data_IF_833430866616
#
_entry.id   IF_833430866616
#
_cell.length_a   1.000
_cell.length_b   1.000
_cell.length_c   1.000
_cell.angle_alpha   90.00
_cell.angle_beta   90.00
_cell.angle_gamma   90.00
#
_symmetry.space_group_name_H-M   'P 1'
#
loop_
_entity.id
_entity.type
_entity.pdbx_description
1 polymer ?
#
# COMPACT_ATOMS: atom_id res chain seq x y z
N UNK A 1 23.05 -21.75 -6.86
CA UNK A 1 21.98 -21.08 -5.95
C UNK A 1 22.51 -20.88 -4.14
N UNK A 2 22.40 -19.42 -4.27
CA UNK A 2 23.45 -19.32 -3.08
C UNK A 2 22.01 -18.81 -2.00
N UNK A 3 22.12 -19.16 -0.82
CA UNK A 3 21.30 -19.15 0.14
C UNK A 3 21.23 -17.51 0.50
N UNK A 4 19.69 -17.47 1.19
CA UNK A 4 19.36 -16.10 1.38
C UNK A 4 20.04 -16.12 3.54
N UNK A 5 21.06 -15.85 3.42
CA UNK A 5 21.66 -15.12 4.64
C UNK A 5 20.66 -14.27 5.38
N UNK A 6 20.31 -14.05 6.09
CA UNK A 6 18.92 -13.21 6.76
C UNK A 6 19.72 -12.48 8.01
N UNK A 7 19.38 -11.08 8.16
CA UNK A 7 20.04 -10.86 9.84
C UNK A 7 21.24 -9.83 9.01
N UNK A 8 21.22 -8.13 8.92
CA UNK A 8 21.68 -6.86 8.94
C UNK A 8 21.90 -6.95 6.91
N UNK A 9 21.06 -7.14 6.03
CA UNK A 9 21.25 -6.21 5.04
C UNK A 9 21.05 -4.61 5.48
N UNK A 10 22.33 -3.83 5.29
CA UNK A 10 22.10 -2.19 4.86
C UNK A 10 20.66 -1.69 3.80
N UNK A 11 20.04 -1.40 4.57
CA UNK A 11 18.50 -0.58 3.67
C UNK A 11 19.02 -0.46 1.67
N UNK A 12 20.12 0.01 1.72
CA UNK A 12 20.39 -0.12 0.18
C UNK A 12 20.69 -1.30 -0.52
N UNK A 13 21.26 -2.18 0.03
CA UNK A 13 21.29 -3.94 -0.75
C UNK A 13 19.48 -4.08 -0.29
N UNK A 14 18.72 -4.24 0.49
CA UNK A 14 17.23 -4.45 0.22
C UNK A 14 16.47 -4.27 -1.00
N UNK A 15 16.90 -2.77 -1.04
CA UNK A 15 16.03 -2.32 -2.56
C UNK A 15 17.09 -2.30 -4.06
N UNK A 16 18.23 -2.53 -3.26
CA UNK A 16 19.01 -3.22 -4.82
C UNK A 16 18.19 -4.43 -5.57
N UNK A 17 18.63 -5.39 -4.31
CA UNK A 17 17.66 -6.80 -4.77
C UNK A 17 16.32 -6.40 -5.67
N UNK A 18 15.72 -5.21 -4.79
CA UNK A 18 13.99 -5.39 -5.58
C UNK A 18 14.11 -4.84 -6.50
N UNK A 19 15.55 -4.00 -6.91
CA UNK A 19 15.59 -3.40 -7.77
C UNK A 19 15.88 -4.21 -9.22
N UNK A 20 16.72 -4.84 -9.14
CA UNK A 20 17.58 -6.10 -9.97
C UNK A 20 16.35 -6.88 -10.41
N UNK A 21 15.51 -7.59 -9.51
CA UNK A 21 14.23 -8.46 -9.53
C UNK A 21 13.34 -7.68 -10.20
N UNK A 22 13.01 -6.13 -10.08
CA UNK A 22 11.73 -5.86 -10.91
C UNK A 22 12.50 -5.49 -12.60
N UNK A 23 13.72 -5.18 -12.35
CA UNK A 23 14.31 -4.77 -13.90
C UNK A 23 14.38 -6.04 -15.28
N UNK A 24 14.69 -7.00 -14.07
CA UNK A 24 14.93 -8.28 -14.72
C UNK A 24 13.18 -9.31 -15.48
N UNK A 25 12.22 -8.65 -14.60
CA UNK A 25 10.79 -9.34 -14.97
C UNK A 25 9.76 -8.27 -15.35
N UNK A 26 10.36 -6.91 -15.70
CA UNK A 26 9.48 -6.02 -16.18
C UNK A 26 9.05 -6.11 -17.12
N UNK A 27 7.47 -6.08 -17.92
CA UNK A 27 7.42 -6.45 -19.35
C UNK A 27 7.24 -4.56 -20.35
N UNK A 28 7.42 -3.77 -19.63
CA UNK A 28 7.19 -2.86 -19.98
C UNK A 28 8.64 -2.01 -20.01
N UNK A 29 8.98 -0.93 -20.93
CA UNK A 29 10.13 -0.45 -20.67
C UNK A 29 10.20 0.77 -19.96
N UNK A 30 10.63 1.05 -18.41
CA UNK A 30 10.41 1.81 -17.40
C UNK A 30 12.00 1.74 -16.57
N UNK A 31 12.78 2.67 -17.08
CA UNK A 31 13.74 3.57 -15.92
C UNK A 31 13.82 3.51 -14.56
N UNK A 32 12.60 2.85 -13.49
CA UNK A 32 12.60 3.72 -12.04
C UNK A 32 13.63 2.87 -11.40
N UNK A 33 15.10 3.90 -10.92
CA UNK A 33 15.69 3.78 -9.53
C UNK A 33 15.49 3.39 -8.69
N UNK A 34 15.92 2.65 -7.57
CA UNK A 34 15.56 2.13 -6.40
C UNK A 34 15.01 3.13 -4.90
N UNK A 35 14.97 4.40 -5.29
CA UNK A 35 14.44 5.21 -4.50
C UNK A 35 12.99 5.37 -4.87
N UNK A 36 12.98 5.35 -6.42
CA UNK A 36 11.56 5.59 -7.32
C UNK A 36 10.68 4.53 -6.61
N UNK A 37 11.15 3.03 -6.93
CA UNK A 37 10.74 1.90 -6.13
C UNK A 37 10.19 1.94 -4.82
N UNK A 38 11.03 2.27 -3.78
CA UNK A 38 10.88 2.46 -2.16
C UNK A 38 9.89 3.82 -2.23
N UNK A 39 9.91 4.80 -2.69
CA UNK A 39 8.63 5.97 -2.74
C UNK A 39 7.57 5.39 -3.21
N UNK A 40 7.46 4.77 -4.08
CA UNK A 40 6.09 3.92 -4.56
C UNK A 40 5.39 3.10 -3.89
N UNK A 41 6.80 2.27 -3.31
CA UNK A 41 6.17 1.15 -2.75
C UNK A 41 5.55 1.71 -0.93
N UNK A 42 6.16 2.70 -0.68
CA UNK A 42 5.66 3.83 0.46
C UNK A 42 4.03 4.07 0.32
N UNK A 43 3.93 4.67 -0.60
CA UNK A 43 2.69 5.18 -0.98
C UNK A 43 0.99 4.31 -1.25
N UNK A 44 2.03 2.61 -1.59
CA UNK A 44 1.07 1.43 -2.38
C UNK A 44 0.83 1.43 -0.57
N UNK A 45 1.47 1.00 0.46
CA UNK A 45 1.27 0.74 1.56
C UNK A 45 0.91 1.74 2.28
N UNK A 46 0.90 2.74 2.44
CA UNK A 46 0.70 4.02 3.36
C UNK A 46 -1.29 3.91 2.94
N UNK A 47 -1.47 3.83 1.56
CA UNK A 47 -2.74 3.76 1.07
C UNK A 47 -3.41 2.19 1.16
N UNK A 48 -3.10 0.76 1.97
CA UNK A 48 -3.61 0.01 2.03
C UNK A 48 -3.69 -0.02 3.52
N UNK A 49 -2.98 0.76 4.07
CA UNK A 49 -2.70 0.46 5.48
C UNK A 49 -4.22 1.40 6.11
N UNK A 50 -4.44 3.02 5.36
CA UNK A 50 -5.49 3.77 5.44
C UNK A 50 -6.91 2.82 5.01
N UNK A 51 -6.88 1.96 4.08
CA UNK A 51 -7.96 1.05 3.44
C UNK A 51 -8.43 0.20 4.79
N UNK A 52 -7.21 -0.66 5.54
CA UNK A 52 -7.26 -1.56 6.26
C UNK A 52 -8.08 -0.94 7.41
N UNK A 53 -7.79 0.42 7.95
CA UNK A 53 -7.94 0.84 9.05
C UNK A 53 -9.63 1.54 9.21
N UNK A 54 -10.34 1.88 7.91
CA UNK A 54 -11.31 1.66 7.58
C UNK A 54 -12.26 0.49 7.45
N UNK A 55 -12.06 -0.05 6.73
CA UNK A 55 -12.59 -1.41 6.87
C UNK A 55 -12.69 -2.23 8.06
N UNK A 56 -11.86 -2.28 9.26
CA UNK A 56 -11.56 -2.23 10.10
C UNK A 56 -12.98 -1.43 10.98
N UNK A 57 -12.93 -0.20 10.90
CA UNK A 57 -14.13 0.34 11.84
C UNK A 57 -15.37 0.27 10.88
N UNK A 58 -15.75 0.01 9.59
CA UNK A 58 -16.89 -0.58 9.23
C UNK A 58 -17.28 -2.24 9.93
N UNK A 59 -16.01 -3.04 10.06
CA UNK A 59 -16.43 -4.05 10.96
C UNK A 59 -16.90 -4.14 12.39
N UNK A 60 -16.65 -2.92 12.74
CA UNK A 60 -16.70 -3.37 14.39
C UNK A 60 -17.85 -2.65 14.26
N UNK A 61 -18.79 -2.20 13.23
CA UNK A 61 -20.23 -1.29 13.08
C UNK A 61 -20.94 -2.15 13.60
N UNK A 62 -20.92 -3.85 13.83
CA UNK A 62 -22.13 -4.98 13.75
C UNK A 62 -23.34 -4.60 13.54
N UNK A 63 -23.39 -4.16 12.33
CA UNK A 63 -24.84 -4.02 11.15
C UNK A 63 -25.17 -5.30 11.35
N UNK A 64 -25.80 -6.37 11.68
CA UNK A 64 -26.75 -6.97 11.35
C UNK A 64 -27.30 -7.43 9.64
N UNK A 65 -26.84 -8.63 9.36
CA UNK A 65 -27.48 -8.06 7.70
C UNK A 65 -26.95 -8.30 6.60
N UNK A 66 -25.31 -7.29 7.02
CA UNK A 66 -24.37 -6.85 5.78
C UNK A 66 -23.74 -8.41 5.55
N UNK A 67 -23.38 -8.08 4.12
CA UNK A 67 -22.54 -9.36 3.25
C UNK A 67 -21.00 -8.48 3.36
N UNK A 68 -20.46 -8.93 2.97
CA UNK A 68 -19.16 -8.40 2.99
C UNK A 68 -19.26 -7.57 1.36
N UNK A 69 -19.70 -7.75 0.11
CA UNK A 69 -19.75 -6.33 -0.35
C UNK A 69 -20.42 -5.51 0.09
N UNK A 70 -21.26 -5.17 0.63
CA UNK A 70 -21.73 -4.17 1.27
C UNK A 70 -20.95 -3.46 2.08
N UNK A 71 -19.98 -4.34 3.31
CA UNK A 71 -19.01 -3.39 3.88
C UNK A 71 -17.94 -2.71 2.58
N UNK A 72 -17.44 -3.50 2.17
CA UNK A 72 -16.71 -3.15 0.97
C UNK A 72 -17.00 -1.69 0.36
N UNK A 73 -18.09 -1.51 0.02
CA UNK A 73 -19.16 -0.53 -0.76
C UNK A 73 -18.40 0.26 0.38
N UNK A 74 -19.21 0.07 1.59
CA UNK A 74 -19.29 1.28 2.54
C UNK A 74 -18.05 1.71 2.85
N UNK A 75 -16.87 1.22 2.91
CA UNK A 75 -15.67 1.47 3.35
C UNK A 75 -14.78 2.07 1.69
N UNK A 76 -15.40 2.20 0.69
CA UNK A 76 -15.04 3.20 -0.22
C UNK A 76 -15.78 4.49 -0.33
N UNK A 77 -17.01 3.84 0.09
CA UNK A 77 -17.37 5.64 0.60
C UNK A 77 -16.59 6.55 1.80
N UNK A 78 -16.88 5.37 2.87
CA UNK A 78 -15.39 6.55 4.18
C UNK A 78 -14.45 6.81 3.54
N UNK A 79 -14.21 6.61 2.52
CA UNK A 79 -12.73 6.80 1.89
C UNK A 79 -12.55 8.35 1.14
N UNK A 80 -14.32 7.84 0.46
CA UNK A 80 -14.31 9.37 -0.70
C UNK A 80 -14.43 10.87 0.85
N UNK A 81 -15.41 10.36 1.82
CA UNK A 81 -15.54 11.70 2.88
C UNK A 81 -13.89 11.86 3.62
N UNK A 82 -13.57 11.06 3.74
CA UNK A 82 -12.41 11.66 4.21
C UNK A 82 -11.08 12.09 3.71
N UNK A 83 -11.32 11.67 1.82
CA UNK A 83 -10.42 12.28 1.01
C UNK A 83 -10.56 13.83 1.21
N UNK A 84 -11.67 14.04 1.06
CA UNK A 84 -12.07 15.37 0.69
C UNK A 84 -12.29 15.93 1.76
N UNK A 85 -12.07 15.70 2.97
CA UNK A 85 -12.13 16.36 4.44
C UNK A 85 -10.58 16.47 4.54
N UNK A 86 -9.78 15.74 3.82
CA UNK A 86 -8.38 15.73 3.59
C UNK A 86 -7.54 16.77 2.87
N UNK A 87 -8.47 17.45 1.78
CA UNK A 87 -8.24 18.26 0.70
C UNK A 87 -8.81 19.50 1.35
N UNK A 88 -9.45 19.24 2.42
CA UNK A 88 -10.12 20.26 2.95
C UNK A 88 -9.57 21.18 4.10
N UNK A 89 -8.47 20.44 4.97
CA UNK A 89 -8.00 20.72 6.05
C UNK A 89 -6.44 20.42 5.53
N UNK A 90 -6.08 21.12 4.57
CA UNK A 90 -4.98 20.69 3.80
C UNK A 90 -3.68 20.08 4.62
N UNK A 91 -4.04 18.68 5.15
CA UNK A 91 -2.88 17.59 5.28
C UNK A 91 -2.98 16.79 3.81
N UNK A 92 -2.16 16.86 3.04
CA UNK A 92 -1.61 15.85 2.22
C UNK A 92 -0.05 16.21 1.62
#
# INVERSE_FOLDING_TARGET
>A
MNAVQGVDQPRAIYWEIIHEYYHLHKEFDNDRNCNCLAHRWGIILEMVNKFRGWYGHVQRRAQSGTTEYCKLVTCSKTRKRNHSLCCIVGIS
#
